data_IF_887461844666
#
_entry.id   IF_887461844666
#
_cell.length_a   1.000
_cell.length_b   1.000
_cell.length_c   1.000
_cell.angle_alpha   90.00
_cell.angle_beta   90.00
_cell.angle_gamma   90.00
#
_symmetry.space_group_name_H-M   'P 1'
#
loop_
_entity.id
_entity.type
_entity.pdbx_description
1 polymer ?
#
# COMPACT_ATOMS: atom_id res chain seq x y z
N UNK A 1 12.02 -12.46 -1.12
CA UNK A 1 10.43 -11.83 -1.47
C UNK A 1 10.78 -10.89 -2.18
N UNK A 2 10.26 -10.51 -3.44
CA UNK A 2 10.63 -9.07 -3.92
C UNK A 2 9.12 -8.67 -4.34
N UNK A 3 8.34 -7.90 -3.63
CA UNK A 3 6.86 -7.43 -3.61
C UNK A 3 6.71 -6.35 -5.12
N UNK A 4 5.59 -6.82 -5.37
CA UNK A 4 5.30 -5.84 -6.84
C UNK A 4 4.55 -4.79 -6.19
N UNK A 5 3.91 -4.49 -5.08
CA UNK A 5 2.78 -3.12 -4.47
C UNK A 5 3.60 -3.52 -2.53
N UNK A 6 3.82 -2.13 -2.26
CA UNK A 6 3.60 -2.10 -0.94
C UNK A 6 2.80 -1.25 -0.28
N UNK A 7 1.85 -1.51 0.55
CA UNK A 7 0.97 -0.74 1.47
C UNK A 7 1.39 0.19 2.59
N UNK A 8 1.29 1.30 2.84
CA UNK A 8 1.62 2.08 3.49
C UNK A 8 0.11 2.13 4.75
N UNK A 9 -0.04 1.54 5.97
CA UNK A 9 -1.33 2.19 6.54
C UNK A 9 -1.26 3.58 6.85
N UNK A 10 -1.76 4.20 6.58
CA UNK A 10 -1.97 5.80 7.26
C UNK A 10 -3.32 5.86 7.87
N UNK A 11 -3.63 6.93 8.31
CA UNK A 11 -5.12 7.51 9.26
C UNK A 11 -4.15 7.46 10.73
N UNK A 12 -4.70 6.55 11.34
CA UNK A 12 -4.53 6.17 12.88
C UNK A 12 -3.24 5.62 13.08
N UNK A 13 -2.31 5.39 12.13
CA UNK A 13 -1.12 4.52 12.05
C UNK A 13 -0.11 5.59 11.60
N UNK A 14 1.12 5.10 11.55
CA UNK A 14 2.21 6.50 11.70
C UNK A 14 2.54 6.32 10.00
N UNK A 15 2.57 6.01 9.28
CA UNK A 15 2.75 6.50 7.88
C UNK A 15 2.15 7.36 7.53
N UNK A 16 3.42 8.21 6.90
CA UNK A 16 2.54 9.63 5.91
C UNK A 16 3.31 9.14 4.51
N UNK A 17 3.09 9.85 3.73
CA UNK A 17 3.49 10.56 2.12
C UNK A 17 5.67 10.36 2.42
N UNK A 18 5.97 11.12 3.40
CA UNK A 18 6.86 11.40 3.81
C UNK A 18 7.96 9.86 3.66
N UNK A 19 7.06 8.89 4.58
CA UNK A 19 7.69 7.71 5.00
C UNK A 19 8.43 6.92 3.31
N UNK A 20 7.90 6.89 2.14
CA UNK A 20 8.03 6.71 0.98
C UNK A 20 9.16 7.10 0.42
N UNK A 21 9.68 7.97 0.89
CA UNK A 21 10.99 8.53 0.66
C UNK A 21 12.64 7.77 1.59
N UNK A 22 11.67 6.82 2.40
CA UNK A 22 12.82 5.61 3.10
C UNK A 22 12.81 4.89 1.93
N UNK A 23 12.30 3.92 0.85
CA UNK A 23 11.84 2.94 0.17
C UNK A 23 13.08 3.44 -0.61
N UNK A 24 13.58 5.08 -1.39
CA UNK A 24 14.11 5.31 -2.24
C UNK A 24 15.50 4.43 -2.45
N UNK A 25 16.48 3.81 -1.79
CA UNK A 25 17.42 3.95 -2.05
C UNK A 25 17.43 1.97 -2.31
N UNK A 26 15.94 1.10 -2.37
CA UNK A 26 15.91 0.11 -2.42
C UNK A 26 15.46 -0.90 -4.03
N UNK A 27 16.49 -0.01 -4.79
CA UNK A 27 15.91 -0.21 -6.36
C UNK A 27 15.84 -1.65 -6.67
N UNK A 28 16.21 -2.70 -6.05
CA UNK A 28 16.00 -3.95 -6.00
C UNK A 28 14.23 -4.51 -5.73
N UNK A 29 14.03 -3.83 -5.47
CA UNK A 29 12.73 -4.07 -4.83
C UNK A 29 11.46 -3.32 -6.15
N UNK A 30 10.80 -4.32 -6.54
CA UNK A 30 10.04 -4.13 -7.55
C UNK A 30 8.61 -2.92 -7.51
N UNK A 31 8.11 -3.24 -6.42
CA UNK A 31 7.02 -1.85 -5.84
C UNK A 31 7.94 -0.64 -6.01
N UNK A 32 9.50 -0.39 -5.79
CA UNK A 32 10.20 0.59 -5.39
C UNK A 32 10.33 1.12 -7.37
N UNK A 33 10.67 0.22 -8.02
CA UNK A 33 11.56 0.73 -9.68
C UNK A 33 9.72 1.05 -10.06
N UNK A 34 8.92 0.61 -9.66
CA UNK A 34 7.38 0.71 -10.50
C UNK A 34 6.67 1.54 -9.92
N UNK A 35 7.95 2.50 -8.90
CA UNK A 35 6.78 3.19 -8.08
C UNK A 35 5.25 2.89 -7.66
N UNK A 36 5.24 1.84 -7.25
CA UNK A 36 3.80 0.43 -6.21
C UNK A 36 3.75 0.82 -5.03
N UNK A 37 4.19 2.17 -4.29
CA UNK A 37 4.25 2.05 -3.21
C UNK A 37 2.66 3.28 -2.88
N UNK A 38 2.07 2.59 -2.14
CA UNK A 38 0.73 3.36 -1.61
C UNK A 38 0.50 3.95 -0.34
N UNK A 39 0.08 4.77 0.55
CA UNK A 39 -0.40 5.21 1.47
C UNK A 39 -1.79 5.03 1.28
N UNK A 40 -2.77 4.22 2.61
CA UNK A 40 -3.94 3.93 2.05
C UNK A 40 -4.10 3.92 3.48
N UNK A 41 -5.63 4.47 3.64
CA UNK A 41 -6.42 4.16 5.32
C UNK A 41 -6.06 2.94 5.84
N UNK A 42 -5.44 3.21 6.37
CA UNK A 42 -5.08 1.59 7.45
C UNK A 42 -6.08 0.87 7.91
N UNK A 43 -7.64 1.39 8.15
CA UNK A 43 -8.19 0.31 8.53
C UNK A 43 -8.73 -0.29 7.85
N UNK A 44 -8.71 -0.31 6.17
CA UNK A 44 -8.85 -0.80 5.13
C UNK A 44 -8.23 -2.20 5.42
N UNK A 45 -6.88 -2.37 6.26
CA UNK A 45 -6.05 -3.79 6.23
C UNK A 45 -6.73 -4.39 7.97
N UNK A 46 -6.83 -3.53 8.50
CA UNK A 46 -6.98 -4.13 10.34
C UNK A 46 -8.62 -4.21 10.52
N UNK A 47 -9.71 -3.43 10.20
CA UNK A 47 -11.04 -3.19 10.36
C UNK A 47 -11.88 -4.63 9.39
N UNK A 48 -11.73 -5.33 9.78
CA UNK A 48 -12.60 -6.56 8.81
C UNK A 48 -13.70 -6.53 9.44
N UNK A 49 -14.52 -5.88 10.12
CA UNK A 49 -15.80 -5.48 10.01
C UNK A 49 -16.34 -5.09 9.29
N UNK A 50 -16.54 -3.55 10.14
CA UNK A 50 -17.66 -2.55 9.33
C UNK A 50 -17.10 -1.83 7.94
N UNK A 51 -15.79 -2.14 7.40
CA UNK A 51 -14.75 -1.91 6.56
C UNK A 51 -14.53 -2.76 5.40
N UNK A 52 -15.05 -3.78 5.86
CA UNK A 52 -14.69 -5.36 4.79
C UNK A 52 -14.85 -4.69 3.25
N UNK A 53 -16.49 -4.31 2.96
CA UNK A 53 -16.89 -4.12 1.87
C UNK A 53 -15.84 -2.91 1.13
N UNK A 54 -15.31 -1.70 1.97
CA UNK A 54 -14.85 -0.78 1.22
C UNK A 54 -13.07 -1.47 0.83
N UNK A 55 -12.77 -2.09 1.60
CA UNK A 55 -11.60 -2.81 1.49
C UNK A 55 -10.90 -3.93 0.31
N UNK A 56 -12.63 -4.37 -0.36
CA UNK A 56 -12.62 -5.47 -1.07
C UNK A 56 -12.83 -4.19 -2.53
N UNK A 57 -13.32 -3.16 -2.45
CA UNK A 57 -13.66 -2.53 -3.55
C UNK A 57 -12.25 -1.62 -3.25
N UNK A 58 -11.30 -1.04 -2.60
CA UNK A 58 -10.35 -0.33 -2.86
C UNK A 58 -8.77 -1.02 -2.95
N UNK A 59 -8.65 -2.23 -2.14
CA UNK A 59 -7.82 -2.95 -2.23
C UNK A 59 -7.16 -3.43 -3.60
N UNK A 60 -7.90 -4.25 -4.30
CA UNK A 60 -7.70 -5.23 -5.38
C UNK A 60 -7.02 -4.24 -6.53
N UNK A 61 -7.98 -3.17 -6.86
CA UNK A 61 -7.49 -2.19 -8.10
C UNK A 61 -5.53 -1.93 -7.40
N UNK A 62 -5.01 -1.68 -6.13
CA UNK A 62 -4.05 -1.43 -5.97
C UNK A 62 -3.30 -2.25 -6.21
N UNK A 63 -3.58 -3.73 -6.33
CA UNK A 63 -2.93 -4.91 -6.30
C UNK A 63 -2.77 -5.47 -7.56
N UNK A 64 -3.77 -5.04 -8.56
CA UNK A 64 -3.87 -5.51 -9.55
C UNK A 64 -2.70 -5.03 -10.64
N UNK A 65 -2.28 -5.62 -11.79
CA UNK A 65 -1.20 -4.97 -12.73
C UNK A 65 -2.26 -4.15 -13.85
N UNK A 66 -1.83 -2.50 -13.94
CA UNK A 66 -2.62 -1.92 -14.91
C UNK A 66 -2.07 -2.88 -16.37
N UNK A 67 -3.49 -4.13 -16.99
CA UNK A 67 -2.94 -4.90 -18.13
C UNK A 67 -2.70 -3.67 -19.36
#
# INVERSE_FOLDING_TARGET
LAPEVILLPGGSYPFVEADKAAFANYTEVPAVRSRRIHLIDGSLLFWAGTRLAKALTEIPPLLSESK
#
